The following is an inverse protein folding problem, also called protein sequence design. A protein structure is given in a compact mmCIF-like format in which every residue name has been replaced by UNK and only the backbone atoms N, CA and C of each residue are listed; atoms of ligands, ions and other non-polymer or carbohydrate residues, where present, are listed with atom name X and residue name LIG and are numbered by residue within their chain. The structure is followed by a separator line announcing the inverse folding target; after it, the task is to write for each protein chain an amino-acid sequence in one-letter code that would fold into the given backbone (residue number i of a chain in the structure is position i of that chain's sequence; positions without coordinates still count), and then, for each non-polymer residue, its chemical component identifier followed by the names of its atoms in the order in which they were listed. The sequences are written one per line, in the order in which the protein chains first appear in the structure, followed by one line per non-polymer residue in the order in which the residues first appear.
data_IF_779153831322
#
_entry.id   IF_779153831322
#
_cell.length_a   1.000
_cell.length_b   1.000
_cell.length_c   1.000
_cell.angle_alpha   90.00
_cell.angle_beta   90.00
_cell.angle_gamma   90.00
#
_symmetry.space_group_name_H-M   'P 1'
#
loop_
_entity.id
_entity.type
_entity.pdbx_description
1 polymer ?
#
# COMPACT_ATOMS: atom_id res chain seq x y z
N UNK A 1 -13.92 -10.78 -13.36
CA UNK A 1 -14.99 -11.41 -12.34
C UNK A 1 -16.00 -10.54 -11.86
N UNK A 2 -17.35 -11.33 -11.45
CA UNK A 2 -18.66 -10.47 -10.45
C UNK A 2 -17.98 -10.15 -9.42
N UNK A 3 -18.73 -8.99 -8.87
CA UNK A 3 -18.06 -8.88 -7.30
C UNK A 3 -18.67 -9.82 -6.43
N UNK A 4 -20.05 -10.41 -7.03
CA UNK A 4 -20.59 -11.74 -6.07
C UNK A 4 -19.34 -12.49 -6.36
N UNK A 5 -18.93 -13.24 -6.66
CA UNK A 5 -17.77 -13.74 -7.64
C UNK A 5 -16.73 -13.88 -6.38
N UNK A 6 -16.30 -13.02 -6.58
CA UNK A 6 -15.11 -11.45 -5.59
C UNK A 6 -15.68 -12.06 -4.19
N UNK A 7 -16.46 -12.22 -3.45
CA UNK A 7 -16.86 -11.61 -2.18
C UNK A 7 -17.05 -13.11 -1.60
N UNK A 8 -17.72 -14.01 -3.10
CA UNK A 8 -17.69 -15.41 -2.46
C UNK A 8 -16.22 -16.26 -2.48
N UNK A 9 -15.47 -16.17 -3.02
CA UNK A 9 -13.88 -16.04 -3.25
C UNK A 9 -13.31 -15.63 -1.70
N UNK A 10 -13.15 -14.70 -1.39
CA UNK A 10 -12.73 -13.97 -0.23
C UNK A 10 -13.13 -14.60 1.01
N UNK A 11 -14.38 -14.69 0.89
CA UNK A 11 -15.11 -15.87 2.02
C UNK A 11 -14.50 -16.81 2.19
N UNK A 12 -14.80 -17.84 0.87
CA UNK A 12 -14.12 -19.21 1.32
C UNK A 12 -12.44 -19.24 1.53
N UNK A 13 -11.27 -18.46 1.16
CA UNK A 13 -10.56 -18.26 1.24
C UNK A 13 -9.78 -17.63 2.90
N UNK A 14 -11.10 -17.22 3.65
CA UNK A 14 -10.88 -16.50 5.08
C UNK A 14 -11.17 -17.88 5.72
N UNK A 15 -12.14 -18.09 4.95
CA UNK A 15 -13.02 -19.63 6.10
C UNK A 15 -11.60 -21.12 6.24
N UNK A 16 -10.80 -20.88 5.28
CA UNK A 16 -9.89 -21.72 4.91
C UNK A 16 -8.52 -22.01 5.44
N UNK A 17 -7.98 -20.13 5.93
CA UNK A 17 -7.12 -19.41 5.93
C UNK A 17 -5.79 -19.47 4.96
N UNK A 18 -6.18 -19.46 4.10
CA UNK A 18 -5.37 -19.77 2.65
C UNK A 18 -4.83 -18.69 2.09
N UNK A 19 -3.79 -18.07 3.19
CA UNK A 19 -2.87 -16.54 2.87
C UNK A 19 -2.23 -16.89 1.44
N UNK A 20 -1.67 -18.06 0.86
CA UNK A 20 -0.77 -18.05 0.02
C UNK A 20 -1.63 -17.93 -1.05
N UNK A 21 -2.79 -18.38 -1.19
CA UNK A 21 -3.94 -18.71 -2.46
C UNK A 21 -4.33 -17.38 -2.38
N UNK A 22 -4.82 -16.79 -1.86
CA UNK A 22 -4.64 -15.15 -1.57
C UNK A 22 -3.47 -13.84 -2.29
N UNK A 23 -2.31 -14.26 -1.53
CA UNK A 23 -1.45 -14.13 -2.30
C UNK A 23 -0.87 -14.14 -3.66
N UNK A 24 -1.11 -15.11 -4.32
CA UNK A 24 -1.42 -15.75 -5.66
C UNK A 24 -1.97 -14.66 -6.66
N UNK A 25 -3.29 -14.95 -5.82
CA UNK A 25 -4.81 -14.24 -6.52
C UNK A 25 -3.91 -12.77 -6.90
N UNK A 26 -3.83 -11.93 -5.79
CA UNK A 26 -3.14 -10.47 -5.82
C UNK A 26 -1.98 -10.62 -7.00
N UNK A 27 -1.20 -11.42 -7.33
CA UNK A 27 0.07 -11.80 -8.21
C UNK A 27 -0.67 -11.66 -9.45
N UNK A 28 -1.50 -12.87 -9.34
CA UNK A 28 -2.21 -13.41 -10.93
C UNK A 28 -2.48 -11.90 -11.67
N UNK A 29 -3.48 -10.99 -10.27
CA UNK A 29 -3.94 -9.49 -10.83
C UNK A 29 -3.39 -8.93 -11.16
N UNK A 30 -1.67 -8.43 -10.72
CA UNK A 30 -0.80 -7.54 -11.25
C UNK A 30 -0.48 -7.92 -12.34
N UNK A 31 -0.26 -9.55 -12.44
CA UNK A 31 0.08 -9.73 -14.08
C UNK A 31 -0.97 -9.05 -15.38
N UNK A 32 -2.26 -9.88 -14.67
CA UNK A 32 -3.10 -8.88 -15.78
C UNK A 32 -2.98 -7.47 -15.83
N UNK A 33 -3.17 -6.63 -14.89
CA UNK A 33 -2.95 -5.46 -15.23
C UNK A 33 -2.05 -4.87 -16.55
N UNK A 34 -1.01 -5.68 -16.78
CA UNK A 34 -0.25 -5.05 -18.27
C UNK A 34 -1.28 -5.43 -19.21
N UNK A 35 -2.00 -6.25 -19.10
CA UNK A 35 -2.43 -6.26 -20.27
C UNK A 35 -4.63 -5.52 -20.38
N UNK A 36 -4.92 -5.54 -19.38
CA UNK A 36 -6.23 -5.67 -18.95
C UNK A 36 -6.19 -4.55 -17.17
N UNK A 37 -5.61 -3.57 -17.43
CA UNK A 37 -5.62 -2.55 -16.25
C UNK A 37 -6.87 -2.27 -15.34
N UNK A 38 -7.92 -1.67 -16.53
CA UNK A 38 -9.47 -1.89 -15.96
C UNK A 38 -10.26 -2.91 -15.46
N UNK A 39 -9.27 -4.22 -15.81
CA UNK A 39 -10.60 -5.28 -14.96
C UNK A 39 -10.03 -5.76 -14.04
N UNK A 40 -8.51 -5.51 -14.07
CA UNK A 40 -7.62 -5.96 -13.12
C UNK A 40 -7.81 -5.01 -11.42
N UNK A 41 -7.81 -3.88 -11.59
CA UNK A 41 -8.35 -2.61 -10.68
C UNK A 41 -9.49 -2.58 -10.34
N UNK A 42 -10.68 -2.87 -10.81
CA UNK A 42 -11.61 -3.21 -10.64
C UNK A 42 -12.06 -4.43 -9.55
N UNK A 43 -11.02 -5.41 -10.02
CA UNK A 43 -11.21 -6.86 -9.13
C UNK A 43 -10.46 -6.70 -8.11
N UNK A 44 -9.44 -6.00 -7.77
CA UNK A 44 -8.39 -5.20 -6.39
C UNK A 44 -9.12 -4.77 -5.66
N UNK A 45 -10.53 -3.94 -6.29
CA UNK A 45 -11.35 -2.81 -5.46
C UNK A 45 -12.41 -3.42 -4.78
N UNK A 46 -13.10 -4.93 -5.47
CA UNK A 46 -13.51 -5.55 -5.00
C UNK A 46 -13.04 -6.65 -3.89
N UNK A 47 -11.77 -7.13 -3.99
CA UNK A 47 -11.37 -7.51 -3.03
C UNK A 47 -10.83 -6.59 -1.43
N UNK A 48 -10.14 -5.25 -2.02
CA UNK A 48 -10.36 -4.33 -0.78
C UNK A 48 -11.10 -4.30 -0.32
N UNK A 49 -12.49 -3.98 -0.86
CA UNK A 49 -14.06 -3.56 -0.24
C UNK A 49 -14.13 -4.96 0.74
N UNK A 50 -14.29 -5.82 0.20
CA UNK A 50 -14.46 -7.43 1.28
C UNK A 50 -13.48 -6.87 2.52
N UNK A 51 -12.24 -6.49 2.46
CA UNK A 51 -11.10 -6.49 3.68
C UNK A 51 -11.69 -6.07 4.58
N UNK A 52 -11.10 -6.02 5.69
CA UNK A 52 -10.95 -5.94 7.22
C UNK A 52 -9.68 -4.86 7.86
N UNK A 53 -10.03 -3.83 8.69
CA UNK A 53 -8.71 -3.02 9.41
C UNK A 53 -7.89 -4.38 9.57
N UNK A 54 -6.80 -4.19 9.59
CA UNK A 54 -5.60 -5.32 10.49
C UNK A 54 -5.93 -5.14 12.09
N UNK A 55 -6.28 -6.26 12.67
CA UNK A 55 -6.57 -6.01 14.04
C UNK A 55 -4.79 -6.46 15.02
N UNK A 56 -3.98 -7.04 14.59
CA UNK A 56 -2.67 -7.90 15.16
C UNK A 56 -1.11 -7.81 14.40
N UNK A 57 -1.40 -6.69 12.70
CA UNK A 57 -0.05 -6.53 12.25
C UNK A 57 0.81 -5.83 12.95
N UNK A 58 1.66 -6.49 13.40
CA UNK A 58 3.28 -6.04 13.51
C UNK A 58 4.24 -6.63 13.63
N UNK A 59 5.41 -5.53 13.16
CA UNK A 59 6.90 -6.56 12.60
C UNK A 59 7.02 -5.98 11.32
N UNK A 60 7.60 -6.62 10.25
CA UNK A 60 8.08 -6.46 9.12
C UNK A 60 7.34 -7.19 7.93
N UNK A 61 6.57 -7.04 6.89
CA UNK A 61 6.16 -7.56 5.91
C UNK A 61 6.68 -7.72 4.86
N UNK A 62 6.46 -8.45 3.86
CA UNK A 62 6.92 -8.48 2.74
C UNK A 62 6.22 -7.88 1.32
N UNK A 63 6.45 -6.83 0.60
CA UNK A 63 5.58 -6.26 -0.08
C UNK A 63 5.48 -6.10 -1.70
N UNK A 64 4.50 -6.42 -2.59
CA UNK A 64 4.28 -5.59 -3.79
C UNK A 64 3.51 -4.29 -4.65
N UNK A 65 4.07 -3.90 -5.44
CA UNK A 65 3.55 -2.63 -5.60
C UNK A 65 2.57 -3.88 -6.84
N UNK A 66 1.11 -3.88 -6.73
CA UNK A 66 0.38 -4.65 -7.37
C UNK A 66 0.18 -4.19 -9.10
N UNK A 67 -0.12 -2.72 -8.76
CA UNK A 67 -0.48 -1.44 -10.21
C UNK A 67 -0.47 -0.29 -9.80
N UNK A 68 -0.12 0.51 -10.97
CA UNK A 68 -0.42 2.04 -10.62
C UNK A 68 -1.48 2.39 -11.32
N UNK A 69 -2.45 3.39 -10.88
CA UNK A 69 -3.66 4.44 -11.77
C UNK A 69 -3.31 4.99 -12.81
N UNK A 70 -3.06 4.94 -14.34
CA UNK A 70 -2.80 6.05 -15.13
C UNK A 70 -3.86 7.47 -15.42
N UNK A 71 -3.21 8.25 -14.28
CA UNK A 71 -4.04 9.96 -14.01
C UNK A 71 -3.56 10.86 -14.27
N UNK A 72 -3.38 11.45 -15.82
CA UNK A 72 -2.62 13.02 -15.89
C UNK A 72 -2.49 13.90 -15.00
N UNK A 73 -3.25 14.13 -13.74
CA UNK A 73 -3.41 14.91 -12.38
C UNK A 73 -2.33 14.69 -11.50
N UNK A 74 -2.28 13.48 -11.45
CA UNK A 74 -1.40 12.74 -10.74
C UNK A 74 -0.14 12.01 -10.81
N UNK A 75 0.12 11.74 -12.41
CA UNK A 75 1.48 11.29 -13.56
C UNK A 75 2.48 11.39 -12.78
N UNK A 76 2.99 12.82 -11.41
CA UNK A 76 4.21 12.95 -11.18
C UNK A 76 4.43 11.76 -9.86
N UNK A 77 3.39 11.99 -8.76
CA UNK A 77 3.19 11.11 -7.90
C UNK A 77 2.82 9.39 -8.35
N UNK A 78 2.37 8.97 -9.79
CA UNK A 78 2.39 7.94 -10.03
C UNK A 78 3.89 7.13 -10.32
N UNK A 79 4.55 7.96 -11.04
CA UNK A 79 6.00 7.83 -11.67
C UNK A 79 6.74 8.07 -9.97
N UNK A 80 6.64 8.24 -9.41
CA UNK A 80 7.13 8.73 -8.02
C UNK A 80 7.58 7.59 -7.09
N UNK A 81 5.81 6.43 -7.04
CA UNK A 81 5.55 5.50 -6.53
C UNK A 81 5.70 4.17 -7.21
N UNK A 82 6.30 4.61 -8.49
CA UNK A 82 6.82 3.06 -9.39
C UNK A 82 8.25 3.48 -9.06
N UNK A 83 9.02 4.96 -8.98
CA UNK A 83 10.30 4.63 -8.44
C UNK A 83 10.81 4.06 -6.98
N UNK A 84 10.29 4.35 -6.28
CA UNK A 84 10.11 3.70 -4.97
C UNK A 84 9.62 1.80 -5.08
N UNK A 85 9.17 1.59 -6.00
CA UNK A 85 9.22 0.20 -6.35
C UNK A 85 10.17 -0.70 -6.48
N UNK A 86 11.55 -0.29 -7.19
CA UNK A 86 12.78 -0.83 -7.60
C UNK A 86 13.21 -1.26 -6.52
N UNK A 87 13.28 -0.65 -5.28
CA UNK A 87 14.25 -0.86 -4.06
C UNK A 87 13.23 -1.21 -3.30
N UNK A 88 12.14 -1.21 -3.31
CA UNK A 88 10.89 -1.40 -2.02
C UNK A 88 10.90 -2.84 -1.71
N UNK A 89 10.60 -3.66 -0.22
CA UNK A 89 10.84 -4.92 0.11
C UNK A 89 9.28 -4.63 0.73
N UNK A 90 8.63 -3.68 1.41
CA UNK A 90 7.31 -3.67 1.97
C UNK A 90 7.51 -3.13 3.40
N UNK A 91 6.75 -3.34 4.26
CA UNK A 91 6.70 -2.25 5.46
C UNK A 91 6.92 -3.27 6.43
N UNK A 92 6.85 -2.06 7.58
CA UNK A 92 7.50 -2.74 9.08
C UNK A 92 5.85 -2.09 9.84
N UNK A 93 5.46 -2.70 11.24
CA UNK A 93 4.53 -2.06 11.81
C UNK A 93 5.31 -2.22 13.35
N UNK A 94 4.70 -1.04 14.07
CA UNK A 94 4.81 -1.36 15.38
C UNK A 94 3.43 -0.42 15.94
N UNK A 95 2.98 -2.04 16.47
CA UNK A 95 1.41 -1.53 16.75
C UNK A 95 1.18 -0.91 17.77
N UNK A 96 2.00 -0.95 19.10
CA UNK A 96 2.03 -0.82 20.37
C UNK A 96 2.14 0.98 19.97
N UNK A 97 3.27 1.03 19.07
CA UNK A 97 3.13 2.80 19.01
C UNK A 97 2.45 3.29 18.37
N UNK A 98 2.04 2.70 17.49
CA UNK A 98 0.87 2.93 15.92
C UNK A 98 1.73 3.65 15.03
N UNK A 99 2.61 3.13 14.72
CA UNK A 99 3.42 3.45 13.57
C UNK A 99 4.36 2.77 12.70
N UNK A 100 5.27 2.90 11.98
CA UNK A 100 5.85 2.23 11.09
C UNK A 100 6.77 2.63 10.18
N UNK A 101 7.79 1.93 9.43
CA UNK A 101 8.22 2.33 8.31
C UNK A 101 8.29 1.68 6.98
N UNK A 102 8.41 2.28 5.87
CA UNK A 102 9.08 1.31 4.41
C UNK A 102 10.03 0.66 5.05
N UNK A 103 10.37 -0.61 4.25
CA UNK A 103 11.71 -1.66 3.93
C UNK A 103 12.22 -1.44 2.51
N UNK A 104 13.33 -1.14 2.71
CA UNK A 104 14.24 -1.04 1.54
C UNK A 104 15.64 -1.63 1.10
N UNK A 105 16.03 -2.25 0.09
CA UNK A 105 17.37 -3.23 -0.57
C UNK A 105 18.16 -2.23 0.40
N UNK A 106 19.11 -2.81 0.68
CA UNK A 106 20.53 -2.27 0.97
C UNK A 106 21.24 -1.73 0.51
N UNK A 107 20.79 -1.73 -1.17
CA UNK A 107 21.21 -0.83 -2.01
C UNK A 107 20.66 0.11 -2.57
N UNK A 108 19.27 0.50 -1.77
CA UNK A 108 18.44 1.57 -2.22
C UNK A 108 18.92 2.97 -2.51
N UNK A 109 19.28 3.77 -3.23
CA UNK A 109 19.53 4.70 -3.09
C UNK A 109 18.56 5.95 -3.35
N UNK A 110 18.06 7.05 -2.94
CA UNK A 110 16.89 8.12 -2.92
C UNK A 110 17.12 8.59 -4.28
N UNK A 111 15.77 9.00 -4.63
CA UNK A 111 15.41 9.85 -5.77
C UNK A 111 16.20 10.71 -5.74
N UNK A 112 17.02 10.96 -6.61
CA UNK A 112 18.26 12.41 -6.77
C UNK A 112 18.34 13.31 -5.78
N UNK A 113 19.41 12.95 -5.08
CA UNK A 113 19.41 14.55 -4.06
C UNK A 113 18.86 15.98 -4.42
N UNK A 114 18.69 15.94 -5.40
CA UNK A 114 18.00 17.01 -6.04
C UNK A 114 16.71 17.68 -5.65
N UNK A 115 15.62 16.36 -5.48
CA UNK A 115 14.58 16.35 -4.70
C UNK A 115 14.38 16.43 -3.33
N UNK A 116 15.49 16.01 -3.18
CA UNK A 116 15.52 15.22 -1.18
C UNK A 116 17.10 15.58 -0.63
N UNK A 117 17.40 17.00 -0.41
CA UNK A 117 18.93 16.82 -0.32
C UNK A 117 19.33 16.40 1.13
N UNK A 118 18.38 16.54 1.89
CA UNK A 118 18.02 16.59 3.60
C UNK A 118 17.64 15.23 4.17
N UNK A 119 16.85 14.57 3.36
CA UNK A 119 16.38 13.38 3.58
C UNK A 119 17.65 12.15 4.00
N UNK A 120 17.12 11.37 4.42
CA UNK A 120 18.33 10.16 5.23
C UNK A 120 17.36 8.81 5.67
N UNK A 121 17.64 7.55 4.74
CA UNK A 121 16.64 6.46 5.22
C UNK A 121 17.83 6.06 6.71
N UNK A 122 17.72 5.43 7.44
CA UNK A 122 17.83 4.79 8.54
C UNK A 122 18.54 3.44 7.95
N UNK A 123 20.06 3.06 8.68
CA UNK A 123 20.34 1.34 8.31
C UNK A 123 19.65 0.45 9.57
N UNK A 124 19.45 -0.66 8.87
CA UNK A 124 18.86 -1.63 9.47
C UNK A 124 19.13 -2.87 8.80
N UNK A 125 19.25 -4.25 10.19
CA UNK A 125 20.16 -5.27 9.62
C UNK A 125 19.62 -5.81 8.63
N UNK A 126 18.56 -5.89 7.57
CA UNK A 126 18.07 -6.21 6.51
C UNK A 126 18.20 -5.45 5.28
N UNK A 127 18.12 -4.51 5.26
CA UNK A 127 18.48 -3.25 4.14
C UNK A 127 18.25 -1.56 5.16
N UNK A 128 17.51 -1.13 4.41
CA UNK A 128 17.19 0.44 5.33
C UNK A 128 15.63 0.59 5.19
N UNK A 129 15.74 1.35 6.37
CA UNK A 129 14.29 2.05 6.76
C UNK A 129 14.30 3.38 5.89
N UNK A 130 12.61 3.07 5.27
CA UNK A 130 12.46 4.95 5.25
C UNK A 130 11.16 5.65 5.18
N UNK A 131 10.62 6.86 5.07
CA UNK A 131 9.45 7.26 5.20
C UNK A 131 8.19 6.43 6.26
N UNK A 132 8.76 6.97 7.60
CA UNK A 132 8.07 6.91 8.39
C UNK A 132 7.02 6.98 8.68
N UNK A 133 5.55 6.67 9.32
CA UNK A 133 4.30 6.70 9.30
C UNK A 133 3.46 6.47 10.15
N UNK A 134 2.57 7.11 10.77
CA UNK A 134 1.47 6.69 11.89
C UNK A 134 0.39 5.68 11.29
N UNK A 135 0.11 5.06 12.31
CA UNK A 135 -0.86 4.17 11.78
C UNK A 135 -2.59 4.58 12.83
N UNK A 136 -3.50 4.29 11.86
CA UNK A 136 -4.63 4.60 13.08
C UNK A 136 -5.92 3.99 12.20
N UNK A 137 -6.75 3.72 12.87
CA UNK A 137 -8.10 2.97 11.75
C UNK A 137 -9.18 4.14 11.38
N UNK A 138 -9.52 4.36 10.47
CA UNK A 138 -10.77 5.46 9.86
C UNK A 138 -11.73 4.60 9.24
N UNK A 139 -12.55 5.26 8.41
CA UNK A 139 -13.12 5.12 7.38
C UNK A 139 -11.96 5.37 5.89
N UNK A 140 -12.56 4.54 4.67
CA UNK A 140 -12.28 4.94 3.49
C UNK A 140 -11.60 6.22 2.89
N UNK A 141 -11.04 6.42 2.77
CA UNK A 141 -11.43 8.13 1.83
C UNK A 141 -12.41 8.41 0.43
N UNK A 142 -11.97 6.92 -0.48
CA UNK A 142 -12.49 6.72 -1.58
C UNK A 142 -14.19 5.69 -1.45
N UNK A 143 -13.69 4.92 -0.20
CA UNK A 143 -14.74 4.24 0.11
C UNK A 143 -15.33 4.43 1.73
N UNK A 144 -16.22 4.89 1.53
CA UNK A 144 -16.82 5.49 3.19
C UNK A 144 -17.20 4.26 4.34
N UNK A 145 -17.67 3.56 3.18
CA UNK A 145 -18.00 1.54 3.99
C UNK A 145 -17.17 1.17 4.56
N UNK A 146 -16.45 1.32 3.88
CA UNK A 146 -14.63 0.30 4.66
C UNK A 146 -13.95 1.22 5.50
N UNK A 147 -14.16 -0.01 6.25
CA UNK A 147 -12.98 0.59 7.68
C UNK A 147 -11.45 -0.12 7.18
N UNK A 148 -10.49 0.80 7.19
CA UNK A 148 -9.56 0.23 6.58
C UNK A 148 -7.91 1.10 7.94
N UNK A 149 -7.18 -0.10 8.09
CA UNK A 149 -5.73 0.93 9.09
C UNK A 149 -5.34 1.59 7.80
N UNK A 150 -4.99 2.95 8.24
CA UNK A 150 -4.67 4.25 7.99
C UNK A 150 -2.95 4.45 8.03
N UNK A 151 -2.15 4.20 6.99
CA UNK A 151 -0.72 4.75 7.00
C UNK A 151 -0.44 6.15 6.68
N UNK A 152 -0.30 7.03 7.51
CA UNK A 152 -0.22 8.40 7.30
C UNK A 152 1.12 9.08 7.12
N UNK A 153 1.43 9.50 6.10
CA UNK A 153 3.06 10.20 6.46
C UNK A 153 2.96 11.48 6.30
N UNK A 154 1.28 12.36 6.87
CA UNK A 154 1.50 13.44 6.51
C UNK A 154 2.17 14.26 7.44
N UNK A 155 2.21 13.74 8.36
CA UNK A 155 2.71 14.02 10.07
C UNK A 155 3.59 14.21 10.83
N UNK A 156 4.50 13.00 9.60
CA UNK A 156 6.06 13.26 10.15
C UNK A 156 6.84 14.01 9.31
N UNK A 157 7.83 14.53 10.51
CA UNK A 157 8.17 15.89 9.80
C UNK A 157 9.82 15.86 8.78
N UNK A 158 10.14 14.57 9.47
CA UNK A 158 11.59 14.33 8.70
C UNK A 158 11.53 13.44 7.52
N UNK A 159 10.17 13.23 6.95
CA UNK A 159 9.73 13.10 5.38
C UNK A 159 9.83 14.20 4.79
N UNK A 160 10.29 13.64 3.29
CA UNK A 160 9.90 14.52 2.58
C UNK A 160 8.81 15.16 2.00
N UNK A 161 8.86 16.54 1.84
CA UNK A 161 7.39 16.89 1.81
C UNK A 161 6.41 16.99 0.45
N UNK A 162 7.87 17.12 -0.41
CA UNK A 162 7.02 16.86 -1.87
C UNK A 162 6.99 15.17 -2.06
N UNK A 163 5.57 15.06 -2.47
CA UNK A 163 4.97 14.13 -2.41
C UNK A 163 4.57 13.12 -1.54
N UNK A 164 5.84 12.64 -1.10
CA UNK A 164 5.39 11.71 0.29
C UNK A 164 4.41 11.91 1.59
N UNK A 165 4.60 13.37 2.00
CA UNK A 165 3.40 14.26 3.22
C UNK A 165 2.40 14.21 2.66
N UNK A 166 2.02 13.46 1.55
CA UNK A 166 0.46 13.49 0.25
C UNK A 166 0.47 12.42 0.10
N UNK A 167 0.86 11.22 0.42
CA UNK A 167 0.51 9.90 0.28
C UNK A 167 -0.37 10.08 2.09
N UNK A 168 -1.53 8.60 1.06
CA UNK A 168 -1.93 8.05 2.30
C UNK A 168 -2.00 6.93 1.86
N UNK A 169 -1.44 5.47 2.64
CA UNK A 169 -1.47 4.09 2.00
C UNK A 169 -3.11 4.18 2.63
N UNK A 170 -3.83 3.14 2.84
CA UNK A 170 -5.29 2.40 3.49
C UNK A 170 -5.16 0.97 2.95
N UNK A 171 -4.96 0.16 3.74
CA UNK A 171 -4.66 -1.26 4.42
C UNK A 171 -5.69 -2.05 4.65
N UNK A 172 -6.27 -3.17 3.97
CA UNK A 172 -6.90 -3.97 4.78
C UNK A 172 -6.51 -5.30 4.53
N UNK A 173 -6.72 -6.31 5.48
CA UNK A 173 -6.37 -7.77 5.56
C UNK A 173 -7.67 -8.29 5.02
N UNK A 174 -6.91 -9.20 3.82
CA UNK A 174 -8.18 -9.41 2.65
C UNK A 174 -8.07 -11.04 3.52
N UNK A 175 -6.82 -11.81 3.87
CA UNK A 175 -7.15 -13.00 5.11
C UNK A 175 -5.90 -13.27 5.69
N UNK A 176 -6.23 -13.84 6.95
CA UNK A 176 -5.08 -13.26 8.01
C UNK A 176 -3.57 -13.61 7.48
N UNK A 177 -2.68 -12.47 7.36
CA UNK A 177 -1.11 -12.50 6.94
C UNK A 177 -1.41 -12.45 5.69
N UNK A 178 -2.26 -11.95 4.53
CA UNK A 178 -2.72 -11.41 3.57
C UNK A 178 -3.16 -10.10 3.21
N UNK A 179 -2.34 -9.19 2.58
CA UNK A 179 -3.13 -7.62 2.94
C UNK A 179 -3.36 -7.28 2.00
N UNK A 180 -4.03 -6.46 1.46
CA UNK A 180 -4.08 -5.14 0.02
C UNK A 180 -4.08 -3.89 0.62
N UNK A 181 -3.31 -2.97 -0.25
CA UNK A 181 -3.74 -1.67 0.42
C UNK A 181 -3.71 -0.68 -0.97
N UNK A 182 -4.38 0.50 -0.98
CA UNK A 182 -4.66 1.64 -1.40
C UNK A 182 -3.53 2.86 -1.63
N UNK A 183 -3.24 3.23 -2.58
CA UNK A 183 -2.00 4.29 -2.53
C UNK A 183 -3.12 5.39 -2.97
N UNK A 184 -3.35 6.87 -2.10
CA UNK A 184 -3.99 7.48 -2.41
C UNK A 184 -3.13 8.95 -2.26
N UNK A 185 -3.35 10.06 -3.39
CA UNK A 185 -2.39 11.10 -3.08
C UNK A 185 -3.64 11.82 -3.13
N UNK A 186 -3.12 13.00 -1.56
CA UNK A 186 -4.33 14.16 -0.99
C UNK A 186 -3.40 15.23 -2.20
N UNK A 187 -4.86 15.72 -2.78
CA UNK A 187 -5.20 17.19 -3.77
C UNK A 187 -5.40 18.06 -2.62
N UNK A 188 -5.36 19.19 -2.93
CA UNK A 188 -5.99 20.61 -2.51
C UNK A 188 -7.32 20.15 -2.46
N UNK A 189 -7.65 20.90 -0.77
CA UNK A 189 -9.33 21.48 -0.73
C UNK A 189 -9.48 19.65 0.07
N UNK A 190 -8.85 18.73 0.56
CA UNK A 190 -9.37 17.38 1.27
C UNK A 190 -9.30 16.59 -0.19
N UNK A 191 -9.32 16.53 -1.00
CA UNK A 191 -9.91 15.41 -2.24
C UNK A 191 -8.49 14.48 -2.03
N UNK A 192 -8.92 13.06 -2.49
CA UNK A 192 -7.80 12.29 -2.80
C UNK A 192 -8.36 11.33 -4.47
N UNK A 193 -7.02 10.99 -5.23
CA UNK A 193 -7.01 10.47 -6.09
C UNK A 193 -6.31 9.29 -5.25
N UNK A 194 -6.55 7.83 -6.08
CA UNK A 194 -6.18 6.42 -6.47
C UNK A 194 -4.86 6.58 -7.28
N UNK A 195 -3.39 6.21 -6.97
CA UNK A 195 -2.42 6.60 -7.58
C UNK A 195 -1.96 4.94 -7.77
N UNK A 196 -2.47 3.61 -6.98
CA UNK A 196 -2.46 2.52 -7.05
C UNK A 196 -2.42 1.61 -6.18
N UNK A 197 -2.34 0.45 -6.07
CA UNK A 197 -2.36 -0.91 -5.29
C UNK A 197 -1.21 -1.37 -5.03
N UNK A 198 -0.75 -1.60 -3.57
CA UNK A 198 0.35 -2.43 -3.35
C UNK A 198 -0.19 -3.68 -2.78
N UNK A 199 0.79 -4.27 -2.23
CA UNK A 199 0.07 -5.64 -1.30
C UNK A 199 1.70 -6.16 -0.11
N UNK A 200 0.75 -6.63 1.00
CA UNK A 200 1.72 -7.33 1.71
C UNK A 200 1.22 -8.67 2.59
N UNK A 201 2.67 -9.15 2.78
CA UNK A 201 2.61 -10.65 3.56
C UNK A 201 3.13 -11.22 4.76
N UNK A 202 3.02 -11.40 5.88
CA UNK A 202 3.74 -11.98 6.58
C UNK A 202 3.92 -13.54 6.98
#
# INVERSE_FOLDING_TARGET
MSIEATESRVSDLRKREAAQEAWQWIVDLKERAKSDSAGAEAELDAIFRKGTPPGDLDGPTDGILVMTTTNQVVDAAARFVTSLWMPWQGKRFDLAAGTGDNRMTSNAKLPSKLLWPLYKMKDAADGKLAFDFKTYQDAGKLDPDVQVMVIDYSDVKENPYVIIRSIRDELVEVVPGTYLGKILFRLPRDHYEMIGFFALRT
#
